data_IF_517769619136
#
_entry.id   IF_517769619136
#
_cell.length_a   1.000
_cell.length_b   1.000
_cell.length_c   1.000
_cell.angle_alpha   90.00
_cell.angle_beta   90.00
_cell.angle_gamma   90.00
#
_symmetry.space_group_name_H-M   'P 1'
#
loop_
_entity.id
_entity.type
_entity.pdbx_description
1 polymer ?
#
# COMPACT_ATOMS: atom_id res chain seq x y z
N UNK A 1 -7.17 15.16 21.01
CA UNK A 1 -7.72 13.90 21.54
C UNK A 1 -7.71 13.53 22.65
N UNK A 2 -8.25 13.21 23.34
CA UNK A 2 -8.11 12.69 24.95
C UNK A 2 -7.54 10.98 24.91
N UNK A 3 -6.47 10.97 25.17
CA UNK A 3 -6.02 9.63 25.41
C UNK A 3 -6.20 9.12 27.00
N UNK A 4 -7.01 9.32 27.62
CA UNK A 4 -6.95 9.04 29.75
C UNK A 4 -7.48 7.61 29.21
N UNK A 5 -6.49 6.70 29.97
CA UNK A 5 -7.16 5.08 30.16
C UNK A 5 -8.74 4.88 29.93
N UNK A 6 -9.56 5.70 30.84
CA UNK A 6 -10.88 6.09 30.57
C UNK A 6 -12.00 6.29 29.30
N UNK A 7 -10.82 6.93 28.36
CA UNK A 7 -11.44 6.94 27.18
C UNK A 7 -11.18 5.55 26.04
N UNK A 8 -9.98 5.10 26.89
CA UNK A 8 -10.09 3.67 25.51
C UNK A 8 -10.15 2.70 26.34
N UNK A 9 -10.26 2.26 27.52
CA UNK A 9 -11.27 1.44 28.32
C UNK A 9 -12.64 0.67 27.08
N UNK A 10 -13.43 2.67 27.09
CA UNK A 10 -14.45 2.52 26.34
C UNK A 10 -14.85 1.82 25.42
N UNK A 11 -13.76 2.23 24.51
CA UNK A 11 -13.87 2.02 23.02
C UNK A 11 -13.78 0.20 22.75
N UNK A 12 -13.97 -0.45 23.72
CA UNK A 12 -13.92 -1.90 23.27
C UNK A 12 -12.69 -2.53 22.54
N UNK A 13 -11.20 -1.46 22.35
CA UNK A 13 -10.45 -1.87 21.44
C UNK A 13 -9.16 -2.61 22.51
N UNK A 14 -9.29 -2.74 23.86
CA UNK A 14 -8.36 -2.55 24.69
C UNK A 14 -8.18 -4.38 24.53
N UNK A 15 -6.72 -4.92 24.08
CA UNK A 15 -6.20 -6.04 23.55
C UNK A 15 -6.71 -6.72 22.16
N UNK A 16 -7.29 -6.32 21.06
CA UNK A 16 -7.18 -5.98 19.43
C UNK A 16 -6.10 -5.44 19.41
N UNK A 17 -5.94 -6.80 18.40
CA UNK A 17 -4.66 -6.59 17.82
C UNK A 17 -4.53 -5.54 16.40
N UNK A 18 -3.84 -4.52 16.48
CA UNK A 18 -3.83 -3.60 15.47
C UNK A 18 -2.88 -3.46 14.89
N UNK A 19 -2.69 -3.17 13.30
CA UNK A 19 -2.01 -3.38 12.35
C UNK A 19 -1.62 -1.58 11.68
N UNK A 20 -0.68 -1.03 11.49
CA UNK A 20 -0.33 0.10 10.85
C UNK A 20 0.01 -0.10 9.25
N UNK A 21 -0.64 0.18 8.61
CA UNK A 21 -0.65 0.25 7.36
C UNK A 21 0.12 1.63 6.40
N UNK A 22 1.23 1.58 6.26
CA UNK A 22 2.12 3.18 5.82
C UNK A 22 1.73 3.13 4.18
N UNK A 23 1.12 3.95 3.71
CA UNK A 23 0.93 4.48 2.49
C UNK A 23 1.69 5.27 1.80
N UNK A 24 2.49 5.97 2.72
CA UNK A 24 3.71 7.18 2.21
C UNK A 24 4.39 6.97 1.06
N UNK A 25 4.99 5.91 0.58
CA UNK A 25 5.63 5.44 -0.57
C UNK A 25 4.52 5.25 -1.95
N UNK A 26 3.33 5.33 -1.57
CA UNK A 26 2.28 5.68 -2.67
C UNK A 26 1.38 6.68 -2.72
N UNK A 27 0.75 6.64 -1.84
CA UNK A 27 -0.27 8.03 -1.79
C UNK A 27 0.41 9.19 -1.60
N UNK A 28 2.00 9.04 -0.43
CA UNK A 28 2.97 10.00 -0.25
C UNK A 28 3.27 10.79 -1.46
N UNK A 29 3.66 9.78 -2.52
CA UNK A 29 3.86 10.60 -4.15
C UNK A 29 2.85 10.71 -5.26
N UNK A 30 1.54 11.01 -4.89
CA UNK A 30 0.61 11.71 -5.37
C UNK A 30 0.37 12.81 -5.52
N UNK A 31 1.08 13.60 -4.01
CA UNK A 31 1.09 14.97 -4.10
C UNK A 31 2.32 15.83 -5.17
N UNK A 32 1.73 16.69 -5.22
CA UNK A 32 2.32 17.73 -6.80
C UNK A 32 4.10 17.73 -5.86
N UNK A 33 4.91 17.72 -7.08
CA UNK A 33 6.41 18.03 -6.89
C UNK A 33 6.89 16.46 -6.25
N UNK A 34 6.14 15.60 -5.48
CA UNK A 34 6.38 14.61 -4.70
C UNK A 34 6.98 13.10 -5.82
N UNK A 35 8.06 13.06 -5.98
CA UNK A 35 8.89 12.05 -6.40
C UNK A 35 10.14 11.07 -5.56
N UNK A 36 10.23 9.75 -5.46
CA UNK A 36 10.78 9.22 -4.26
C UNK A 36 12.34 8.46 -5.38
N UNK A 37 13.09 8.59 -5.68
CA UNK A 37 14.09 7.78 -6.02
C UNK A 37 14.20 6.71 -5.74
N UNK A 38 15.12 5.17 -6.10
CA UNK A 38 14.73 4.29 -5.74
C UNK A 38 15.65 4.16 -4.11
N UNK A 39 16.20 4.69 -4.00
CA UNK A 39 17.44 4.90 -2.35
C UNK A 39 16.13 5.47 -1.19
N UNK A 40 16.15 6.52 -2.04
CA UNK A 40 14.94 7.50 -1.20
C UNK A 40 13.76 6.58 -0.29
N UNK A 41 13.15 5.56 -2.09
CA UNK A 41 12.17 4.97 -0.56
C UNK A 41 12.54 3.55 -0.13
N UNK A 42 13.77 2.94 -0.09
CA UNK A 42 14.30 2.02 0.62
C UNK A 42 15.04 3.08 2.08
N UNK A 43 15.59 4.46 2.29
CA UNK A 43 15.68 4.95 3.54
C UNK A 43 14.13 5.36 3.56
N UNK A 44 13.38 5.65 3.46
CA UNK A 44 11.82 5.77 3.77
C UNK A 44 11.34 4.36 4.54
N UNK A 45 11.41 3.15 3.92
CA UNK A 45 11.26 1.81 4.17
C UNK A 45 12.00 1.48 5.44
N UNK A 46 13.06 1.77 5.78
CA UNK A 46 14.08 1.13 7.05
C UNK A 46 13.55 2.15 8.05
N UNK A 47 12.93 3.63 7.86
CA UNK A 47 12.80 4.46 9.14
C UNK A 47 11.01 4.16 9.15
N UNK A 48 10.36 3.25 8.47
CA UNK A 48 8.86 2.70 9.23
C UNK A 48 9.09 1.54 9.58
N UNK A 49 10.19 0.70 9.18
CA UNK A 49 10.39 -0.53 9.71
C UNK A 49 11.03 -0.06 11.10
N UNK A 50 11.37 0.79 11.44
CA UNK A 50 11.98 1.21 13.01
C UNK A 50 11.00 1.92 13.59
N UNK A 51 10.28 2.26 12.67
CA UNK A 51 8.91 2.68 14.10
C UNK A 51 7.81 2.00 14.00
N UNK A 52 8.22 0.54 13.48
CA UNK A 52 7.22 -0.39 14.10
C UNK A 52 5.99 -0.75 13.31
N UNK A 53 6.16 0.35 12.13
CA UNK A 53 5.37 -0.33 10.89
C UNK A 53 4.69 -1.42 10.49
N UNK A 54 4.07 -2.62 10.33
CA UNK A 54 3.98 -4.18 10.16
C UNK A 54 3.31 -4.41 8.89
N UNK A 55 2.86 -3.45 7.87
CA UNK A 55 2.22 -2.87 6.23
C UNK A 55 2.98 -1.88 5.60
N UNK A 56 3.67 -2.10 4.53
CA UNK A 56 4.23 -0.93 3.76
C UNK A 56 3.23 -1.14 2.20
N UNK A 57 3.11 -0.01 1.94
CA UNK A 57 2.52 0.27 0.31
C UNK A 57 3.82 0.85 -0.26
N UNK A 58 4.33 -0.20 -0.92
CA UNK A 58 5.69 0.50 -1.50
C UNK A 58 5.82 0.89 -3.32
N UNK A 59 4.60 1.39 -3.58
CA UNK A 59 4.65 1.87 -5.21
C UNK A 59 3.83 1.32 -5.83
N UNK A 60 2.96 1.10 -7.27
CA UNK A 60 2.58 1.22 -7.74
C UNK A 60 3.43 0.43 -9.18
N UNK A 61 4.15 -1.03 -9.30
CA UNK A 61 4.93 -1.82 -10.22
C UNK A 61 4.96 -1.82 -11.70
N UNK A 62 3.39 -1.57 -11.92
CA UNK A 62 2.82 -1.59 -12.94
C UNK A 62 2.87 -0.22 -14.17
N UNK A 63 3.42 0.83 -12.97
CA UNK A 63 3.35 1.97 -13.83
C UNK A 63 5.13 2.17 -14.36
N UNK A 64 5.99 2.04 -13.68
CA UNK A 64 7.10 2.09 -14.72
C UNK A 64 8.43 0.77 -13.86
N UNK A 65 9.17 0.88 -14.85
CA UNK A 65 10.73 0.28 -14.17
C UNK A 65 11.25 0.42 -13.19
N UNK A 66 11.42 1.72 -12.45
CA UNK A 66 11.32 2.22 -11.67
C UNK A 66 10.86 2.30 -10.20
N UNK A 67 9.48 1.79 -9.99
CA UNK A 67 8.96 1.40 -9.49
C UNK A 67 8.85 -0.01 -9.36
N UNK A 68 9.39 -1.02 -10.20
CA UNK A 68 10.13 -1.96 -10.01
C UNK A 68 10.69 -2.46 -9.32
N UNK A 69 11.86 -1.80 -9.85
CA UNK A 69 13.08 -1.74 -8.70
C UNK A 69 13.10 -1.22 -7.70
N UNK A 70 12.30 -0.25 -7.46
CA UNK A 70 11.97 0.37 -6.00
C UNK A 70 11.46 -0.68 -5.13
N UNK A 71 10.40 -1.73 -5.46
CA UNK A 71 9.44 -1.95 -4.76
C UNK A 71 10.58 -3.95 -4.34
N UNK A 72 11.02 -3.88 -5.41
CA UNK A 72 12.25 -5.34 -5.63
C UNK A 72 13.18 -4.98 -4.34
N UNK A 73 14.14 -3.63 -4.78
CA UNK A 73 14.76 -3.29 -3.21
C UNK A 73 13.98 -3.49 -2.14
N UNK A 74 12.95 -2.84 -2.04
CA UNK A 74 12.44 -2.14 -0.33
C UNK A 74 12.10 -4.05 -0.42
N UNK A 75 11.14 -5.18 -1.20
CA UNK A 75 11.04 -6.43 -0.83
C UNK A 75 12.39 -7.68 -0.18
N UNK A 76 13.02 -7.20 -1.08
CA UNK A 76 14.86 -7.51 -0.15
C UNK A 76 15.87 -7.53 0.40
N UNK A 77 15.08 -5.87 1.01
CA UNK A 77 15.82 -5.59 2.55
C UNK A 77 15.56 -6.41 3.62
N UNK A 78 15.54 -7.39 3.67
CA UNK A 78 15.53 -8.14 5.21
C UNK A 78 14.96 -7.59 6.52
N UNK A 79 14.00 -6.69 6.00
CA UNK A 79 13.22 -6.00 7.36
C UNK A 79 11.90 -6.91 7.80
N UNK A 80 11.85 -6.44 8.98
CA UNK A 80 10.53 -7.43 9.37
C UNK A 80 9.13 -7.02 8.92
N UNK A 81 8.89 -5.93 8.24
CA UNK A 81 7.56 -5.25 7.85
C UNK A 81 7.36 -5.97 6.60
N UNK A 82 6.06 -6.20 6.24
CA UNK A 82 5.33 -7.05 5.26
C UNK A 82 5.41 -5.37 3.81
N UNK A 83 6.25 -5.45 3.18
CA UNK A 83 6.13 -5.14 1.57
C UNK A 83 5.01 -5.27 0.73
N UNK A 84 3.93 -4.54 0.51
CA UNK A 84 2.77 -4.73 -0.12
C UNK A 84 3.07 -3.24 -1.53
N UNK A 85 2.47 -3.96 -2.60
CA UNK A 85 1.86 -2.53 -3.47
C UNK A 85 0.25 -2.82 -4.49
N UNK A 86 0.31 -1.46 -4.90
CA UNK A 86 -0.53 -1.60 -5.29
C UNK A 86 -0.69 -2.16 -6.88
N UNK A 87 -2.35 -2.74 -6.65
CA UNK A 87 -2.96 -3.44 -8.30
C UNK A 87 -4.26 -2.96 -8.40
N UNK A 88 -4.18 -3.27 -10.01
CA UNK A 88 -5.32 -2.38 -10.60
C UNK A 88 -6.62 -3.52 -10.53
N UNK A 89 -6.25 -4.22 -10.23
CA UNK A 89 -7.57 -5.78 -10.39
C UNK A 89 -7.30 -7.16 -11.48
N UNK A 90 -5.76 -6.34 -12.45
CA UNK A 90 -5.77 -6.82 -13.65
C UNK A 90 -5.29 -7.83 -13.80
N UNK A 91 -5.00 -9.28 -14.05
CA UNK A 91 -4.04 -10.08 -14.43
C UNK A 91 -2.03 -9.89 -14.11
N UNK A 92 -2.28 -9.24 -15.06
CA UNK A 92 -0.84 -8.60 -15.67
C UNK A 92 -0.04 -7.65 -14.74
N UNK A 93 -1.23 -7.19 -13.77
CA UNK A 93 -0.37 -5.88 -12.70
C UNK A 93 0.34 -7.14 -11.99
N UNK A 94 -0.78 -8.36 -11.40
CA UNK A 94 -0.53 -8.66 -10.76
C UNK A 94 0.75 -10.07 -10.95
N UNK A 95 0.91 -10.50 -11.81
CA UNK A 95 2.03 -11.04 -12.16
C UNK A 95 3.26 -10.10 -12.43
N UNK A 96 3.33 -8.80 -12.82
CA UNK A 96 4.59 -7.83 -12.57
C UNK A 96 4.66 -7.60 -10.91
N UNK A 97 3.59 -7.80 -10.26
CA UNK A 97 3.88 -7.26 -8.65
C UNK A 97 4.77 -9.00 -7.81
N UNK A 98 4.42 -9.90 -8.33
CA UNK A 98 5.00 -11.26 -8.63
C UNK A 98 6.49 -11.24 -8.45
N UNK A 99 7.01 -10.75 -9.60
CA UNK A 99 7.93 -10.67 -10.12
C UNK A 99 9.05 -9.76 -9.22
N UNK A 100 8.34 -8.60 -8.49
CA UNK A 100 9.20 -7.79 -7.33
C UNK A 100 9.41 -8.17 -6.48
N UNK A 101 9.11 -9.46 -5.68
CA UNK A 101 8.50 -10.13 -4.88
C UNK A 101 8.35 -9.34 -3.47
N UNK A 102 7.23 -8.87 -3.83
CA UNK A 102 6.56 -8.29 -2.83
C UNK A 102 5.80 -9.36 -2.44
N UNK A 103 5.09 -9.39 -0.86
CA UNK A 103 4.74 -9.75 0.13
C UNK A 103 3.32 -10.32 -0.22
N UNK A 104 2.91 -9.04 -0.57
CA UNK A 104 1.35 -9.32 -1.11
C UNK A 104 1.10 -8.13 -1.95
N UNK A 105 -0.34 -8.08 -2.21
CA UNK A 105 -0.66 -7.31 -3.31
C UNK A 105 -2.27 -6.54 -2.78
N UNK A 106 -2.55 -5.33 -2.80
CA UNK A 106 -3.26 -4.52 -2.51
C UNK A 106 -4.27 -4.21 -4.36
N UNK A 107 -5.65 -4.55 -3.88
CA UNK A 107 -6.33 -4.96 -4.79
C UNK A 107 -7.38 -3.36 -5.16
N UNK A 108 -6.97 -2.16 -5.93
CA UNK A 108 -7.90 -1.23 -5.74
C UNK A 108 -8.87 -1.21 -6.93
N UNK A 109 -10.50 -1.51 -6.51
CA UNK A 109 -11.43 -1.94 -7.15
C UNK A 109 -12.01 -1.09 -7.14
N UNK A 110 -13.06 -0.29 -8.45
CA UNK A 110 -14.25 0.54 -8.12
C UNK A 110 -15.27 -0.02 -8.24
N UNK A 111 -16.33 0.38 -7.14
CA UNK A 111 -17.56 0.09 -6.44
C UNK A 111 -18.76 0.97 -7.10
N UNK A 112 -18.20 2.31 -7.77
CA UNK A 112 -19.03 3.26 -7.65
C UNK A 112 -19.69 3.56 -9.06
N UNK A 113 -21.51 3.60 -9.15
CA UNK A 113 -21.74 3.45 -10.53
C UNK A 113 -21.30 4.38 -11.51
N UNK A 114 -20.84 5.65 -11.73
CA UNK A 114 -20.50 6.81 -11.85
C UNK A 114 -18.62 5.99 -12.67
N UNK A 115 -18.32 5.71 -12.00
CA UNK A 115 -16.75 5.03 -12.35
C UNK A 115 -16.95 3.51 -13.07
N UNK A 116 -18.03 2.41 -12.69
CA UNK A 116 -18.11 1.50 -13.45
C UNK A 116 -19.00 1.81 -14.86
N UNK A 117 -19.78 2.45 -14.51
CA UNK A 117 -20.07 3.41 -16.07
C UNK A 117 -19.61 4.14 -17.15
N UNK A 118 -19.01 4.99 -16.39
CA UNK A 118 -18.45 6.48 -17.36
C UNK A 118 -17.03 5.79 -17.70
N UNK A 119 -16.28 5.36 -16.48
CA UNK A 119 -14.81 5.27 -16.82
C UNK A 119 -14.47 3.79 -17.37
N UNK A 120 -15.14 2.75 -16.89
CA UNK A 120 -14.68 1.42 -17.07
C UNK A 120 -15.81 0.70 -18.21
N UNK A 121 -16.51 1.21 -18.09
CA UNK A 121 -17.86 0.06 -18.88
C UNK A 121 -18.52 -1.42 -19.00
N UNK A 122 -17.92 -0.91 -17.62
CA UNK A 122 -18.65 -2.67 -17.07
C UNK A 122 -20.15 -2.82 -16.60
N UNK A 123 -20.71 -3.70 -16.98
CA UNK A 123 -21.94 -4.22 -16.76
C UNK A 123 -22.14 -4.24 -15.29
N UNK A 124 -23.16 -3.55 -14.66
CA UNK A 124 -23.58 -3.26 -12.99
C UNK A 124 -24.65 -5.04 -13.28
N UNK A 125 -24.09 -5.78 -12.14
CA UNK A 125 -24.54 -6.96 -12.12
C UNK A 125 -25.28 -6.90 -10.43
N UNK A 126 -26.49 -6.28 -10.35
CA UNK A 126 -27.36 -6.56 -9.19
C UNK A 126 -27.59 -7.54 -8.52
N UNK A 127 -27.27 -8.28 -7.45
CA UNK A 127 -27.77 -9.28 -6.30
C UNK A 127 -28.97 -9.18 -6.35
#
# INVERSE_FOLDING_TARGET
MNFSEENVEQTGMMGRKVFLHGLTLRDGEQAPGMVFGVEQKLEITKSLSAAGIQYIEAGFPATSKMEQRGLKNNANAGLSLKITCLCSGMGKDIDIAKLCDADGVIIELTVSYPRIKYQFDWEVQRQ
#
